data_IF_957782380833
#
_entry.id   IF_957782380833
#
_cell.length_a   1.000
_cell.length_b   1.000
_cell.length_c   1.000
_cell.angle_alpha   90.00
_cell.angle_beta   90.00
_cell.angle_gamma   90.00
#
_symmetry.space_group_name_H-M   'P 1'
#
loop_
_entity.id
_entity.type
_entity.pdbx_description
1 polymer ?
#
# COMPACT_ATOMS: atom_id res chain seq x y z
N UNK A 1 -17.35 -32.48 -30.44
CA UNK A 1 -16.25 -33.34 -29.78
C UNK A 1 -15.98 -34.31 -31.13
N UNK A 2 -14.13 -33.83 -31.30
CA UNK A 2 -13.57 -34.85 -32.12
C UNK A 2 -13.22 -36.00 -31.68
N UNK A 3 -12.95 -37.21 -32.49
CA UNK A 3 -12.42 -38.48 -32.02
C UNK A 3 -11.46 -38.26 -31.47
N UNK A 4 -10.20 -37.19 -31.61
CA UNK A 4 -9.21 -37.16 -31.09
C UNK A 4 -9.84 -37.01 -29.06
N UNK A 5 -10.81 -36.27 -28.74
CA UNK A 5 -10.83 -35.60 -27.35
C UNK A 5 -11.99 -36.94 -27.05
N UNK A 6 -12.51 -37.67 -27.40
CA UNK A 6 -13.20 -39.25 -27.18
C UNK A 6 -12.21 -40.11 -26.95
N UNK A 7 -10.89 -40.03 -27.54
CA UNK A 7 -9.88 -40.93 -27.34
C UNK A 7 -9.15 -40.23 -26.10
N UNK A 8 -8.60 -39.58 -25.76
CA UNK A 8 -8.27 -38.54 -24.84
C UNK A 8 -9.22 -38.93 -23.27
N UNK A 9 -10.53 -38.86 -23.79
CA UNK A 9 -11.63 -38.90 -22.11
C UNK A 9 -11.69 -40.37 -21.71
N UNK A 10 -11.59 -41.49 -22.53
CA UNK A 10 -11.51 -42.67 -22.33
C UNK A 10 -10.10 -43.30 -22.12
N UNK A 11 -9.25 -43.04 -22.36
CA UNK A 11 -7.76 -42.81 -21.90
C UNK A 11 -7.36 -42.51 -19.94
N UNK A 12 -8.19 -41.51 -19.84
CA UNK A 12 -7.90 -40.79 -18.66
C UNK A 12 -9.47 -41.16 -17.50
N UNK A 13 -10.23 -41.72 -18.12
CA UNK A 13 -11.31 -42.84 -17.39
C UNK A 13 -11.18 -44.23 -16.70
N UNK A 14 -10.30 -44.57 -17.23
CA UNK A 14 -9.77 -45.52 -16.95
C UNK A 14 -8.27 -45.86 -16.06
N UNK A 15 -8.78 -46.06 -14.83
CA UNK A 15 -8.29 -46.07 -13.39
C UNK A 15 -6.99 -47.21 -13.84
N UNK A 16 -5.52 -46.38 -13.83
CA UNK A 16 -4.65 -47.61 -13.41
C UNK A 16 -4.92 -48.36 -12.30
N UNK A 17 -4.97 -49.94 -13.08
CA UNK A 17 -5.73 -51.23 -12.32
C UNK A 17 -6.34 -52.18 -12.53
N UNK A 18 -7.01 -51.54 -13.53
CA UNK A 18 -8.34 -53.02 -14.16
C UNK A 18 -7.67 -53.13 -14.96
N UNK A 19 -7.42 -55.21 -15.16
CA UNK A 19 -6.78 -55.56 -16.19
C UNK A 19 -7.81 -55.97 -16.96
N UNK A 20 -7.38 -55.80 -18.37
CA UNK A 20 -8.00 -55.85 -19.94
C UNK A 20 -8.96 -57.46 -19.99
N UNK A 21 -8.46 -58.19 -18.54
CA UNK A 21 -9.16 -59.41 -18.56
C UNK A 21 -10.26 -59.10 -18.07
N UNK A 22 -10.45 -58.78 -17.27
CA UNK A 22 -11.87 -58.19 -16.37
C UNK A 22 -13.06 -57.59 -17.13
N UNK A 23 -12.85 -57.13 -18.39
CA UNK A 23 -13.97 -56.65 -19.34
C UNK A 23 -14.58 -58.04 -19.96
N UNK A 24 -13.66 -58.71 -20.56
CA UNK A 24 -14.18 -59.87 -20.95
C UNK A 24 -15.22 -61.22 -20.41
N UNK A 25 -15.45 -60.75 -18.82
CA UNK A 25 -16.04 -61.62 -18.51
C UNK A 25 -17.64 -60.83 -18.32
N UNK A 26 -17.45 -59.79 -18.31
CA UNK A 26 -19.42 -59.31 -18.73
C UNK A 26 -20.08 -59.59 -20.10
N UNK A 27 -19.58 -60.63 -20.47
CA UNK A 27 -20.39 -61.57 -21.71
C UNK A 27 -20.17 -62.61 -21.73
N UNK A 28 -21.08 -63.14 -21.11
CA UNK A 28 -22.18 -64.70 -21.25
C UNK A 28 -22.85 -64.31 -19.67
N UNK A 29 -24.06 -63.50 -19.58
CA UNK A 29 -25.76 -64.55 -19.05
C UNK A 29 -26.35 -64.68 -20.16
N UNK A 30 -25.89 -65.76 -20.77
CA UNK A 30 -27.11 -66.35 -21.42
C UNK A 30 -28.78 -66.71 -20.86
N UNK A 31 -29.25 -66.12 -20.76
CA UNK A 31 -30.82 -66.72 -20.59
C UNK A 31 -31.43 -66.17 -21.57
N UNK A 32 -31.83 -67.63 -22.26
CA UNK A 32 -32.64 -67.60 -22.99
C UNK A 32 -33.33 -68.78 -22.64
N UNK A 33 -34.73 -69.70 -22.16
CA UNK A 33 -35.25 -70.76 -21.97
C UNK A 33 -35.92 -70.91 -20.76
N UNK A 34 -37.16 -69.81 -20.65
CA UNK A 34 -38.60 -71.41 -19.88
C UNK A 34 -39.52 -69.85 -19.97
N UNK A 35 -40.38 -70.04 -20.66
CA UNK A 35 -41.52 -69.48 -20.79
C UNK A 35 -42.64 -70.56 -20.35
N UNK A 36 -43.20 -70.45 -19.63
CA UNK A 36 -44.35 -71.61 -19.61
C UNK A 36 -45.77 -70.47 -19.81
N UNK A 37 -46.28 -70.96 -20.64
CA UNK A 37 -47.77 -70.92 -20.85
C UNK A 37 -49.30 -70.83 -20.25
N UNK A 38 -49.59 -69.53 -20.60
CA UNK A 38 -50.63 -69.37 -20.15
C UNK A 38 -51.84 -70.27 -19.05
N UNK A 39 -51.99 -69.45 -18.10
CA UNK A 39 -53.05 -69.77 -17.01
C UNK A 39 -53.69 -68.22 -16.88
N UNK A 40 -55.08 -67.68 -16.86
CA UNK A 40 -55.68 -67.15 -16.74
C UNK A 40 -55.38 -66.25 -15.58
N UNK A 41 -55.07 -65.43 -15.37
CA UNK A 41 -54.34 -64.36 -13.94
C UNK A 41 -55.80 -63.08 -14.71
N UNK A 42 -56.77 -63.12 -13.01
CA UNK A 42 -57.65 -61.82 -13.50
C UNK A 42 -56.62 -60.32 -13.68
N UNK A 43 -57.52 -59.45 -14.34
CA UNK A 43 -56.82 -58.22 -14.75
C UNK A 43 -55.78 -57.23 -13.14
N UNK A 44 -54.67 -57.76 -12.99
CA UNK A 44 -53.73 -56.54 -11.84
C UNK A 44 -54.75 -55.11 -12.73
N UNK A 45 -55.22 -54.61 -11.13
CA UNK A 45 -55.99 -53.15 -10.96
C UNK A 45 -54.86 -52.74 -11.98
N UNK A 46 -55.48 -52.03 -13.24
CA UNK A 46 -54.83 -51.19 -14.55
C UNK A 46 -53.73 -49.93 -13.73
N UNK A 47 -53.61 -49.22 -13.10
CA UNK A 47 -53.63 -48.20 -12.54
C UNK A 47 -52.23 -48.06 -11.39
N UNK A 48 -52.07 -49.25 -10.90
CA UNK A 48 -50.85 -49.27 -9.98
C UNK A 48 -49.46 -49.37 -10.05
N UNK A 49 -49.12 -49.87 -11.29
CA UNK A 49 -47.57 -49.95 -11.66
C UNK A 49 -47.27 -48.67 -12.09
N UNK A 50 -48.80 -48.36 -13.26
CA UNK A 50 -48.58 -46.78 -13.80
C UNK A 50 -48.02 -45.95 -13.41
N UNK A 51 -48.97 -45.49 -11.79
CA UNK A 51 -48.82 -44.70 -10.96
C UNK A 51 -47.12 -44.74 -10.10
N UNK A 52 -46.18 -45.68 -10.53
CA UNK A 52 -45.46 -46.35 -9.63
C UNK A 52 -44.20 -45.81 -10.19
N UNK A 53 -44.36 -46.36 -11.86
CA UNK A 53 -43.67 -46.01 -12.64
C UNK A 53 -43.91 -44.19 -13.22
N UNK A 54 -44.98 -43.43 -13.18
CA UNK A 54 -44.69 -42.09 -13.17
C UNK A 54 -43.98 -41.66 -12.18
N UNK A 55 -44.35 -41.47 -11.02
CA UNK A 55 -43.47 -41.10 -9.47
C UNK A 55 -42.21 -41.66 -9.97
N UNK A 56 -41.33 -42.59 -10.36
CA UNK A 56 -40.46 -42.64 -10.10
C UNK A 56 -39.29 -41.63 -11.37
N UNK A 57 -40.70 -41.58 -12.45
CA UNK A 57 -39.97 -40.64 -13.94
C UNK A 57 -40.29 -39.26 -12.98
N UNK A 58 -41.04 -39.06 -12.35
CA UNK A 58 -40.88 -37.63 -12.03
C UNK A 58 -39.72 -37.49 -10.90
N UNK A 59 -39.39 -38.10 -9.83
CA UNK A 59 -38.15 -38.39 -9.14
C UNK A 59 -36.76 -38.45 -9.88
N UNK A 60 -36.82 -38.99 -10.84
CA UNK A 60 -36.11 -38.91 -11.75
C UNK A 60 -35.34 -37.70 -12.77
N UNK A 61 -36.78 -37.14 -12.83
CA UNK A 61 -36.60 -35.41 -13.62
C UNK A 61 -36.16 -35.05 -12.89
N UNK A 62 -36.80 -34.90 -11.30
CA UNK A 62 -36.23 -33.78 -10.31
C UNK A 62 -34.73 -34.00 -10.36
N UNK A 63 -34.37 -35.25 -10.03
CA UNK A 63 -32.95 -35.46 -9.64
C UNK A 63 -31.99 -34.98 -11.05
N UNK A 64 -32.54 -35.06 -11.81
CA UNK A 64 -31.76 -34.36 -13.20
C UNK A 64 -31.73 -32.95 -12.82
N UNK A 65 -32.31 -32.59 -12.57
CA UNK A 65 -32.97 -30.94 -12.73
C UNK A 65 -31.91 -30.35 -11.62
N UNK A 66 -32.09 -31.40 -10.62
CA UNK A 66 -30.80 -30.61 -9.02
C UNK A 66 -29.58 -31.32 -10.34
N UNK A 67 -28.92 -32.53 -10.17
CA UNK A 67 -27.84 -32.45 -11.21
C UNK A 67 -27.27 -31.38 -12.07
N UNK A 68 -28.39 -30.60 -12.76
CA UNK A 68 -27.91 -29.84 -13.70
C UNK A 68 -27.89 -28.60 -13.50
N UNK A 69 -28.51 -28.32 -12.18
CA UNK A 69 -28.57 -27.25 -11.71
C UNK A 69 -27.18 -27.05 -10.35
N UNK A 70 -26.31 -27.96 -9.57
CA UNK A 70 -25.09 -27.93 -9.25
C UNK A 70 -24.06 -28.09 -10.49
N UNK A 71 -24.51 -28.73 -11.57
CA UNK A 71 -23.11 -28.73 -12.31
C UNK A 71 -23.49 -27.55 -12.87
N UNK A 72 -24.54 -26.42 -13.37
CA UNK A 72 -24.16 -24.63 -13.09
C UNK A 72 -23.72 -24.19 -12.59
N UNK A 73 -24.25 -24.72 -11.38
CA UNK A 73 -23.34 -23.56 -9.93
C UNK A 73 -21.72 -24.13 -9.85
N UNK A 74 -21.44 -25.34 -9.97
CA UNK A 74 -20.13 -25.82 -10.23
C UNK A 74 -19.30 -24.82 -11.22
N UNK A 75 -20.25 -24.88 -12.37
CA UNK A 75 -19.26 -24.23 -13.02
C UNK A 75 -19.13 -22.44 -13.08
N UNK A 76 -20.13 -21.86 -12.79
CA UNK A 76 -20.06 -20.53 -12.09
C UNK A 76 -18.93 -20.16 -11.13
N UNK A 77 -18.64 -21.28 -9.94
CA UNK A 77 -18.23 -20.96 -9.06
C UNK A 77 -16.61 -21.39 -9.39
N UNK A 78 -16.46 -22.29 -10.39
CA UNK A 78 -15.01 -22.40 -11.33
C UNK A 78 -14.37 -21.24 -11.51
N UNK A 79 -15.63 -20.79 -12.46
CA UNK A 79 -15.23 -19.99 -13.31
C UNK A 79 -15.12 -17.62 -12.65
N UNK A 80 -15.37 -17.85 -11.35
CA UNK A 80 -15.25 -16.83 -10.91
C UNK A 80 -14.24 -17.04 -10.06
N UNK A 81 -13.54 -18.31 -9.55
CA UNK A 81 -12.01 -18.66 -8.74
C UNK A 81 -10.97 -18.56 -9.97
N UNK A 82 -11.34 -18.95 -11.36
CA UNK A 82 -10.37 -18.34 -12.54
C UNK A 82 -10.25 -16.80 -12.54
N UNK A 83 -11.10 -16.25 -12.90
CA UNK A 83 -11.31 -14.48 -13.00
C UNK A 83 -10.55 -13.75 -11.62
N UNK A 84 -10.87 -14.60 -10.34
CA UNK A 84 -10.34 -14.09 -9.31
C UNK A 84 -8.57 -14.35 -9.19
N UNK A 85 -8.64 -15.54 -9.28
CA UNK A 85 -6.80 -16.02 -9.65
C UNK A 85 -6.26 -15.30 -10.72
N UNK A 86 -6.98 -15.27 -12.04
CA UNK A 86 -6.27 -14.05 -13.06
C UNK A 86 -6.23 -12.71 -12.22
N UNK A 87 -6.83 -11.63 -11.71
CA UNK A 87 -7.04 -10.82 -11.29
C UNK A 87 -5.63 -10.85 -9.91
N UNK A 88 -5.59 -11.67 -9.36
CA UNK A 88 -4.35 -11.65 -8.54
C UNK A 88 -2.97 -11.42 -9.14
N UNK A 89 -2.90 -12.44 -10.01
CA UNK A 89 -1.77 -12.62 -11.10
C UNK A 89 -1.67 -11.00 -11.81
N UNK A 90 -2.78 -10.78 -12.26
CA UNK A 90 -2.62 -9.29 -12.54
C UNK A 90 -1.86 -8.22 -11.77
N UNK A 91 -2.24 -8.48 -10.24
CA UNK A 91 -2.01 -7.49 -9.35
C UNK A 91 -1.11 -7.43 -8.64
N UNK A 92 -0.35 -8.74 -8.77
CA UNK A 92 0.84 -9.11 -8.41
C UNK A 92 1.91 -8.69 -9.21
N UNK A 93 1.79 -8.69 -10.57
CA UNK A 93 2.71 -8.34 -11.54
C UNK A 93 2.71 -6.74 -11.83
N UNK A 94 1.37 -5.73 -11.21
CA UNK A 94 1.39 -4.40 -11.48
C UNK A 94 2.43 -3.87 -10.07
N UNK A 95 2.80 -4.77 -8.65
CA UNK A 95 2.84 -4.54 -7.60
C UNK A 95 4.42 -4.81 -8.38
N UNK A 96 4.85 -5.88 -8.93
CA UNK A 96 6.20 -5.91 -8.98
C UNK A 96 7.15 -5.29 -9.70
N UNK A 97 5.94 -4.48 -10.88
CA UNK A 97 6.39 -3.32 -11.34
C UNK A 97 6.80 -2.02 -10.79
N UNK A 98 6.00 -2.02 -9.99
CA UNK A 98 5.72 -0.67 -9.28
C UNK A 98 6.50 -0.54 -8.19
N UNK A 99 7.44 -1.80 -7.30
CA UNK A 99 8.36 -2.30 -6.90
C UNK A 99 9.76 -2.02 -7.43
N UNK A 100 9.82 -2.41 -8.38
CA UNK A 100 11.23 -2.36 -9.13
C UNK A 100 11.39 -1.07 -10.06
N UNK A 101 10.23 -0.08 -9.87
CA UNK A 101 10.31 1.77 -10.33
C UNK A 101 10.68 2.42 -9.14
N UNK A 102 10.20 1.49 -8.00
CA UNK A 102 10.51 2.47 -6.58
C UNK A 102 11.53 2.28 -6.33
N UNK A 103 12.47 0.96 -6.35
CA UNK A 103 14.12 0.61 -6.13
C UNK A 103 14.93 1.27 -6.87
N UNK A 104 14.42 1.76 -8.34
CA UNK A 104 15.00 2.60 -9.16
C UNK A 104 15.34 4.11 -8.54
N UNK A 105 13.67 4.11 -8.26
CA UNK A 105 14.04 6.30 -7.80
C UNK A 105 14.62 6.62 -6.68
N UNK A 106 14.69 5.46 -5.81
CA UNK A 106 15.51 4.95 -4.53
C UNK A 106 16.92 5.05 -4.65
N UNK A 107 17.37 4.54 -5.57
CA UNK A 107 19.01 4.79 -6.83
C UNK A 107 19.25 6.08 -6.81
N UNK A 108 18.40 6.56 -7.54
CA UNK A 108 18.61 7.77 -8.32
C UNK A 108 18.52 8.77 -7.13
N UNK A 109 17.66 8.84 -6.54
CA UNK A 109 17.60 9.86 -5.33
C UNK A 109 18.71 9.77 -3.97
N UNK A 110 19.07 8.44 -3.72
CA UNK A 110 20.82 8.42 -3.12
C UNK A 110 21.89 9.14 -4.17
N UNK A 111 22.12 8.94 -5.24
CA UNK A 111 23.07 9.17 -6.27
C UNK A 111 23.22 10.94 -5.95
N UNK A 112 22.08 11.30 -6.55
CA UNK A 112 21.47 13.04 -6.49
C UNK A 112 21.64 13.03 -4.69
N UNK A 113 22.16 12.76 -3.58
CA UNK A 113 22.34 13.01 -2.29
C UNK A 113 23.64 12.93 -2.06
N UNK A 114 24.42 11.72 -2.88
CA UNK A 114 25.92 12.01 -2.87
C UNK A 114 26.84 12.51 -3.63
N UNK A 115 25.64 13.05 -4.63
CA UNK A 115 26.34 13.88 -5.41
C UNK A 115 26.24 15.39 -4.67
N UNK A 116 25.28 15.78 -4.24
CA UNK A 116 24.70 17.16 -3.72
C UNK A 116 25.48 17.52 -2.42
N UNK A 117 26.15 16.22 -1.51
CA UNK A 117 27.46 16.37 -0.61
C UNK A 117 28.35 16.27 -0.87
N UNK A 118 28.53 15.63 -2.20
CA UNK A 118 30.28 15.83 -3.05
C UNK A 118 30.43 17.44 -2.77
N UNK A 119 29.42 18.18 -3.72
CA UNK A 119 29.47 19.46 -4.01
C UNK A 119 29.62 20.31 -2.84
N UNK A 120 28.91 20.18 -1.77
CA UNK A 120 28.74 20.88 -0.61
C UNK A 120 30.78 20.96 0.31
N UNK A 121 30.97 19.70 0.41
CA UNK A 121 31.86 19.43 0.57
C UNK A 121 33.19 20.09 -0.13
N UNK A 122 33.20 20.09 -1.40
CA UNK A 122 33.88 20.96 -2.17
C UNK A 122 33.92 22.12 -2.25
N UNK A 123 32.81 23.04 -1.84
CA UNK A 123 32.32 24.14 -1.42
C UNK A 123 33.32 24.57 -0.13
N UNK A 124 32.77 24.01 0.90
CA UNK A 124 32.96 23.87 2.08
C UNK A 124 35.02 24.04 2.18
N UNK A 125 35.86 22.75 1.64
CA UNK A 125 36.78 23.29 1.20
C UNK A 125 37.10 24.76 0.53
N UNK A 126 36.75 25.10 -0.47
CA UNK A 126 37.01 25.74 -1.01
C UNK A 126 37.13 27.29 0.10
N UNK A 127 35.72 27.66 0.67
CA UNK A 127 35.60 28.75 1.37
C UNK A 127 36.94 28.12 2.98
N UNK A 128 37.33 26.97 2.98
CA UNK A 128 38.50 26.76 3.72
C UNK A 128 39.74 27.63 3.35
N UNK A 129 39.66 27.55 2.09
CA UNK A 129 41.29 27.47 1.32
C UNK A 129 40.88 29.31 1.65
N UNK A 130 39.95 29.96 0.97
CA UNK A 130 39.87 31.34 0.90
C UNK A 130 39.53 32.21 2.78
N UNK A 131 39.32 31.50 3.59
CA UNK A 131 39.83 31.95 5.01
C UNK A 131 41.07 32.10 5.32
N UNK A 132 41.21 30.94 4.99
CA UNK A 132 43.04 30.51 5.46
C UNK A 132 43.96 31.78 4.48
N UNK A 133 43.52 31.78 3.37
CA UNK A 133 44.25 33.10 2.36
C UNK A 133 43.68 34.39 2.99
N UNK A 134 42.75 34.83 3.43
CA UNK A 134 42.13 36.12 4.22
C UNK A 134 43.08 36.56 5.10
N UNK A 135 43.34 35.54 6.39
CA UNK A 135 44.21 35.62 7.82
C UNK A 135 45.31 35.83 6.90
N UNK A 136 46.19 34.99 6.37
CA UNK A 136 47.32 35.06 6.02
C UNK A 136 47.79 36.32 5.40
N UNK A 137 46.83 37.19 4.76
CA UNK A 137 46.76 38.51 4.01
C UNK A 137 46.54 39.65 5.36
N UNK A 138 45.95 39.31 6.40
CA UNK A 138 45.56 40.19 7.60
C UNK A 138 46.96 40.01 8.56
N UNK A 139 47.56 39.25 8.56
CA UNK A 139 48.57 38.82 9.06
C UNK A 139 49.51 39.86 8.88
N UNK A 140 50.18 39.60 7.54
CA UNK A 140 50.87 40.03 6.55
C UNK A 140 50.41 41.90 6.47
N UNK A 141 49.54 42.45 6.48
CA UNK A 141 49.74 43.68 6.72
C UNK A 141 49.31 44.42 8.10
N UNK A 142 49.39 43.30 9.52
CA UNK A 142 49.39 43.74 10.50
C UNK A 142 50.98 43.94 10.57
N UNK A 143 51.61 42.95 9.94
CA UNK A 143 53.46 43.01 10.18
C UNK A 143 53.74 44.53 9.33
N UNK A 144 53.25 44.70 8.00
CA UNK A 144 53.83 45.55 7.43
C UNK A 144 53.53 47.08 8.06
N UNK A 145 52.29 47.42 9.64
CA UNK A 145 52.52 48.20 10.05
C UNK A 145 52.35 48.71 11.02
N UNK A 146 53.41 47.34 11.61
CA UNK A 146 53.94 46.97 13.13
C UNK A 146 55.11 47.50 12.53
N UNK A 147 55.95 47.34 11.20
CA UNK A 147 57.37 47.60 10.63
C UNK A 147 57.08 48.85 9.88
N UNK A 148 55.94 49.58 9.50
CA UNK A 148 56.02 51.31 9.50
C UNK A 148 55.82 52.15 10.68
N UNK A 149 55.65 51.56 11.48
CA UNK A 149 55.49 52.56 12.95
C UNK A 149 57.15 51.92 14.05
N UNK A 150 57.91 51.44 14.06
CA UNK A 150 58.88 51.03 14.08
C UNK A 150 59.68 51.94 12.92
N UNK A 151 59.74 51.72 11.59
CA UNK A 151 60.65 52.77 11.19
C UNK A 151 60.16 54.26 11.27
N UNK A 152 58.99 54.64 11.44
CA UNK A 152 58.18 55.79 11.86
C UNK A 152 59.08 56.53 13.43
N UNK A 153 59.44 55.30 14.10
CA UNK A 153 59.93 55.25 15.92
C UNK A 153 61.61 56.01 15.30
N UNK A 154 62.12 55.19 14.94
CA UNK A 154 63.64 55.13 14.63
C UNK A 154 64.20 56.19 13.73
N UNK A 155 63.04 56.42 12.93
CA UNK A 155 63.56 57.91 12.35
C UNK A 155 63.03 59.35 13.12
N UNK A 156 62.28 59.31 14.31
CA UNK A 156 61.63 60.14 14.79
C UNK A 156 62.55 60.24 15.73
N UNK A 157 63.39 59.38 16.54
CA UNK A 157 64.83 59.37 16.97
C UNK A 157 65.52 60.51 16.62
N UNK A 158 65.57 61.85 17.54
CA UNK A 158 66.60 62.60 17.06
C UNK A 158 67.87 61.88 17.61
N UNK A 159 69.48 61.97 17.13
CA UNK A 159 70.25 61.38 17.98
C UNK A 159 70.59 61.94 18.97
N UNK A 160 70.13 61.53 20.27
CA UNK A 160 70.26 61.88 21.58
C UNK A 160 71.97 61.82 22.33
N UNK A 161 72.55 62.53 21.18
CA UNK A 161 74.05 63.09 21.91
C UNK A 161 74.00 63.40 23.24
N UNK A 162 74.00 62.87 24.43
CA UNK A 162 73.99 63.05 26.40
C UNK A 162 74.78 63.96 26.14
N UNK A 163 73.90 65.13 26.23
CA UNK A 163 73.79 66.22 26.83
C UNK A 163 73.01 67.15 27.31
N UNK A 164 72.64 67.35 28.64
CA UNK A 164 71.91 68.42 29.21
C UNK A 164 70.28 67.75 29.30
N UNK A 165 69.56 66.97 29.82
CA UNK A 165 68.81 67.29 30.67
C UNK A 165 68.41 68.71 31.84
N UNK A 166 68.34 69.65 31.56
CA UNK A 166 67.35 70.90 32.56
C UNK A 166 65.93 71.48 31.94
N UNK A 167 65.13 71.23 32.46
CA UNK A 167 63.79 72.02 33.21
C UNK A 167 63.34 72.91 31.75
N UNK A 168 61.71 72.40 31.90
CA UNK A 168 60.92 73.29 31.73
C UNK A 168 59.28 72.33 32.11
N UNK A 169 58.90 72.36 32.85
CA UNK A 169 57.38 72.21 33.36
C UNK A 169 56.22 72.95 32.77
N UNK A 170 56.33 74.51 32.71
CA UNK A 170 55.17 74.94 32.79
C UNK A 170 54.47 75.16 31.65
N UNK A 171 54.61 74.35 29.97
CA UNK A 171 53.91 75.34 28.77
C UNK A 171 52.93 74.07 28.12
N UNK A 172 52.25 73.54 29.37
CA UNK A 172 50.83 72.86 29.14
C UNK A 172 49.46 73.48 28.79
N UNK A 173 49.35 74.01 29.67
CA UNK A 173 48.01 74.96 29.89
C UNK A 173 47.98 75.58 29.08
N UNK A 174 48.91 76.80 28.21
CA UNK A 174 48.87 77.97 27.03
C UNK A 174 48.40 77.04 26.08
N UNK A 175 49.09 75.72 25.58
CA UNK A 175 48.35 75.57 24.49
C UNK A 175 47.36 74.68 23.69
N UNK A 176 46.46 74.33 24.85
CA UNK A 176 45.12 74.30 25.10
C UNK A 176 44.03 75.29 24.77
N UNK A 177 44.51 76.20 25.30
CA UNK A 177 43.02 77.59 25.15
C UNK A 177 43.67 78.17 24.00
N UNK A 178 44.90 78.36 23.13
CA UNK A 178 44.82 78.89 21.81
C UNK A 178 44.43 78.38 20.63
N UNK A 179 44.43 76.62 20.81
CA UNK A 179 43.50 75.24 19.74
C UNK A 179 41.97 75.92 20.28
N UNK A 180 41.36 76.28 20.91
CA UNK A 180 40.23 76.35 21.04
C UNK A 180 39.61 77.91 20.42
N UNK A 181 40.09 78.78 20.52
CA UNK A 181 39.89 80.42 19.68
C UNK A 181 39.81 80.23 18.08
N UNK A 182 41.05 79.16 17.74
CA UNK A 182 41.12 79.43 16.16
C UNK A 182 40.21 78.58 15.71
N UNK A 183 39.14 77.63 16.01
CA UNK A 183 38.51 77.08 15.59
C UNK A 183 36.82 77.53 15.21
N UNK A 184 36.72 78.98 15.92
CA UNK A 184 35.05 79.55 15.48
C UNK A 184 35.16 80.26 14.62
N UNK A 185 36.34 80.87 13.61
CA UNK A 185 35.84 82.09 12.80
C UNK A 185 36.51 81.90 11.48
N UNK A 186 35.68 80.41 10.80
CA UNK A 186 35.65 79.81 9.48
C UNK A 186 34.51 80.80 9.36
N UNK A 187 34.37 81.52 8.18
CA UNK A 187 33.24 80.96 6.58
C UNK A 187 33.37 82.46 5.80
N UNK A 188 33.43 82.32 4.63
CA UNK A 188 33.02 83.20 3.66
C UNK A 188 33.79 83.47 2.59
N UNK A 189 33.85 82.81 1.37
CA UNK A 189 33.74 83.66 0.26
C UNK A 189 35.06 83.22 -0.72
N UNK A 190 35.43 82.76 -1.74
CA UNK A 190 36.86 82.97 -2.47
C UNK A 190 36.39 84.19 -3.93
N UNK A 191 37.12 84.63 -4.41
CA UNK A 191 37.51 85.18 -5.65
C UNK A 191 38.43 86.31 -6.10
N UNK A 192 39.34 85.31 -6.69
CA UNK A 192 40.20 85.52 -7.41
C UNK A 192 40.55 87.03 -7.84
N UNK A 193 41.61 87.46 -7.09
CA UNK A 193 42.20 89.02 -7.79
C UNK A 193 43.95 89.13 -6.46
N UNK A 194 44.61 89.68 -7.38
CA UNK A 194 45.58 89.34 -6.64
C UNK A 194 46.07 90.48 -5.51
N UNK A 195 45.79 89.97 -4.64
CA UNK A 195 45.35 90.75 -3.36
C UNK A 195 46.53 90.02 -2.16
N UNK A 196 46.48 90.83 -1.25
CA UNK A 196 47.29 90.05 0.02
C UNK A 196 46.31 88.81 0.51
N UNK A 197 45.29 89.00 0.49
CA UNK A 197 44.93 87.64 1.18
C UNK A 197 45.21 86.38 -0.01
N UNK A 198 45.40 86.68 -1.43
CA UNK A 198 45.47 85.03 -2.32
C UNK A 198 46.74 84.70 -1.83
N UNK A 199 48.09 85.57 -1.53
CA UNK A 199 49.34 85.40 -0.76
C UNK A 199 49.72 84.90 0.20
N UNK A 200 48.36 85.22 1.48
CA UNK A 200 47.95 84.50 2.48
C UNK A 200 46.89 82.94 2.44
N UNK A 201 46.32 83.27 1.66
CA UNK A 201 46.01 81.09 0.58
C UNK A 201 46.70 80.59 0.67
N UNK A 202 48.36 80.91 -0.57
CA UNK A 202 48.90 80.76 -1.12
C UNK A 202 49.78 80.24 0.15
N UNK A 203 50.10 80.98 0.97
CA UNK A 203 51.17 80.71 2.47
C UNK A 203 50.15 79.34 3.22
N UNK A 204 48.43 79.89 3.19
CA UNK A 204 47.85 78.36 4.45
C UNK A 204 47.89 77.25 3.28
N UNK A 205 47.79 77.37 2.06
CA UNK A 205 47.56 75.98 1.30
C UNK A 205 49.30 75.27 1.27
N UNK A 206 50.04 76.30 1.44
CA UNK A 206 51.84 75.52 1.10
C UNK A 206 51.89 75.20 2.70
N UNK A 207 50.88 75.67 3.70
CA UNK A 207 50.75 75.32 5.72
C UNK A 207 50.13 73.91 5.28
N UNK A 208 49.08 74.05 4.88
CA UNK A 208 48.45 72.60 5.48
C UNK A 208 49.37 71.80 4.37
N UNK A 209 50.00 72.15 3.24
CA UNK A 209 50.33 71.40 2.43
C UNK A 209 51.52 70.58 3.67
N UNK A 210 52.35 71.32 3.51
CA UNK A 210 53.54 71.04 4.08
C UNK A 210 53.54 70.32 6.19
N UNK A 211 52.34 70.85 6.38
CA UNK A 211 51.70 70.01 7.71
C UNK A 211 51.76 69.07 7.20
N UNK A 212 50.42 68.16 6.21
CA UNK A 212 50.20 66.87 5.47
C UNK A 212 51.37 66.12 5.19
N UNK A 213 52.20 66.98 4.46
CA UNK A 213 53.63 66.11 3.98
C UNK A 213 54.10 65.61 5.59
N UNK A 214 54.51 66.55 6.20
CA UNK A 214 55.18 66.55 7.71
C UNK A 214 54.50 65.62 8.83
N UNK A 215 53.05 65.84 8.97
CA UNK A 215 52.14 64.47 10.01
C UNK A 215 51.74 63.87 9.25
N UNK A 216 50.85 63.89 8.02
CA UNK A 216 50.59 61.99 7.20
C UNK A 216 51.62 61.44 6.27
N UNK A 217 52.12 62.17 5.79
CA UNK A 217 53.28 61.47 4.86
C UNK A 217 54.51 60.83 6.00
N UNK A 218 54.95 62.26 7.20
CA UNK A 218 56.14 61.95 7.66
C UNK A 218 57.25 62.61 7.19
N UNK A 219 57.34 62.94 5.97
CA UNK A 219 58.53 63.48 5.35
C UNK A 219 59.23 65.38 5.74
N UNK A 220 59.96 65.55 6.30
CA UNK A 220 60.58 66.86 6.82
C UNK A 220 61.45 67.24 5.36
N UNK A 221 61.55 66.48 4.52
CA UNK A 221 61.97 67.14 3.11
C UNK A 221 61.58 66.60 1.92
N UNK A 222 61.46 66.96 0.94
CA UNK A 222 60.99 67.02 -0.75
C UNK A 222 61.35 65.57 -0.90
N UNK A 223 62.90 65.39 -0.93
CA UNK A 223 63.21 64.01 -1.62
C UNK A 223 62.79 62.85 -0.74
N UNK A 224 62.80 63.07 0.82
CA UNK A 224 61.95 62.42 2.15
C UNK A 224 60.47 61.88 1.61
N UNK A 225 59.53 62.77 1.45
CA UNK A 225 58.54 62.46 0.77
C UNK A 225 58.06 61.87 -0.73
N UNK A 226 59.24 62.09 -1.06
CA UNK A 226 59.23 61.53 -2.69
C UNK A 226 59.81 59.85 -2.88
N UNK A 227 60.61 60.10 -1.71
CA UNK A 227 61.05 58.13 -1.14
C UNK A 227 59.99 57.59 -0.58
N UNK A 228 59.27 58.45 0.52
CA UNK A 228 58.37 57.44 0.95
C UNK A 228 57.00 57.29 -0.07
N UNK A 229 56.74 58.52 -0.92
CA UNK A 229 55.79 57.93 -2.20
C UNK A 229 56.56 56.96 -3.30
N UNK A 230 57.20 56.13 -2.62
CA UNK A 230 58.39 55.47 -3.62
C UNK A 230 58.49 56.02 -4.80
N UNK A 231 58.49 57.18 -5.03
CA UNK A 231 58.99 57.95 -5.98
C UNK A 231 57.35 57.95 -7.66
N UNK A 232 56.33 57.97 -7.18
CA UNK A 232 54.89 58.28 -7.54
C UNK A 232 54.37 59.38 -7.27
N UNK A 233 54.51 59.69 -8.69
CA UNK A 233 53.45 61.17 -8.65
C UNK A 233 52.07 61.46 -7.84
N UNK A 234 51.88 62.37 -7.02
CA UNK A 234 50.48 62.72 -6.63
C UNK A 234 49.48 62.36 -7.01
N UNK A 235 49.51 62.83 -8.49
CA UNK A 235 48.20 62.04 -9.97
C UNK A 235 48.38 60.59 -9.81
N UNK A 236 49.48 59.82 -9.82
CA UNK A 236 49.39 58.39 -9.85
C UNK A 236 48.42 57.94 -8.69
N UNK A 237 49.00 58.75 -7.32
CA UNK A 237 48.49 57.92 -6.20
C UNK A 237 46.73 58.49 -6.34
N UNK A 238 46.05 59.63 -6.65
CA UNK A 238 45.01 59.96 -6.86
C UNK A 238 44.14 58.95 -7.74
N UNK A 239 44.89 58.57 -8.80
CA UNK A 239 44.71 57.66 -10.11
C UNK A 239 43.99 56.00 -9.34
N UNK A 240 45.18 56.00 -8.34
CA UNK A 240 44.92 54.56 -7.47
C UNK A 240 44.03 54.22 -6.72
N UNK A 241 43.58 55.60 -6.36
CA UNK A 241 42.54 55.86 -5.51
C UNK A 241 41.38 55.84 -5.85
N UNK A 242 41.09 56.33 -7.10
CA UNK A 242 39.86 56.21 -7.93
C UNK A 242 39.22 55.29 -8.00
N UNK A 243 40.37 54.37 -8.69
CA UNK A 243 40.60 52.80 -8.99
C UNK A 243 40.22 51.96 -7.51
N UNK A 244 40.65 52.11 -6.55
CA UNK A 244 39.74 51.56 -5.54
C UNK A 244 38.85 52.23 -5.24
N UNK A 245 38.42 53.46 -4.84
CA UNK A 245 36.72 53.54 -5.09
C UNK A 245 35.54 53.07 -5.60
N UNK A 246 36.03 52.99 -6.90
CA UNK A 246 35.32 52.21 -7.95
C UNK A 246 35.30 50.78 -7.91
N UNK A 247 36.44 50.10 -7.30
CA UNK A 247 36.69 48.53 -7.39
C UNK A 247 35.60 48.13 -5.72
N UNK A 248 35.57 48.95 -4.55
CA UNK A 248 35.12 49.23 -3.11
C UNK A 248 33.36 49.50 -3.74
N UNK A 249 33.10 50.44 -4.72
CA UNK A 249 31.87 50.10 -5.34
C UNK A 249 31.21 49.51 -5.54
N UNK A 250 31.68 48.25 -6.83
CA UNK A 250 32.06 47.40 -7.41
C UNK A 250 31.41 45.79 -6.60
N UNK A 251 32.47 46.29 -5.48
CA UNK A 251 32.24 44.84 -4.20
C UNK A 251 31.18 45.31 -3.70
N UNK A 252 30.50 46.79 -3.26
CA UNK A 252 29.74 46.78 -2.26
C UNK A 252 27.87 46.14 -3.05
N UNK A 253 28.40 46.27 -4.17
CA UNK A 253 27.19 46.19 -5.85
C UNK A 253 27.25 44.15 -5.64
N UNK A 254 28.25 43.97 -5.86
CA UNK A 254 28.32 42.31 -5.61
C UNK A 254 27.91 41.47 -4.55
N UNK A 255 28.51 41.84 -3.17
CA UNK A 255 27.59 41.74 -2.01
C UNK A 255 26.16 42.21 -1.77
N UNK A 256 25.64 43.13 -2.20
CA UNK A 256 24.36 42.93 -2.03
C UNK A 256 23.47 42.00 -3.18
N UNK A 257 23.80 41.76 -4.59
CA UNK A 257 23.65 41.22 -5.46
C UNK A 257 23.84 39.26 -4.54
N UNK A 258 24.92 39.20 -4.19
CA UNK A 258 24.91 37.77 -3.29
C UNK A 258 24.05 37.76 -2.12
N UNK A 259 23.66 38.76 -1.53
CA UNK A 259 22.89 39.08 -0.56
C UNK A 259 21.24 38.63 -0.70
N UNK A 260 21.21 39.01 -1.83
CA UNK A 260 20.00 38.77 -2.22
C UNK A 260 19.50 37.52 -2.92
N UNK A 261 20.70 36.72 -3.62
CA UNK A 261 20.90 35.80 -3.84
C UNK A 261 20.43 34.58 -2.83
N UNK A 262 21.21 34.84 -1.76
CA UNK A 262 21.28 34.06 -0.42
C UNK A 262 19.78 34.20 0.20
N UNK A 263 19.28 35.23 0.11
CA UNK A 263 17.93 35.47 0.88
C UNK A 263 16.54 34.81 0.03
N UNK A 264 16.75 34.82 -1.54
CA UNK A 264 15.91 34.00 -2.59
C UNK A 264 16.16 32.33 -2.19
N UNK A 265 17.39 32.24 -2.18
CA UNK A 265 17.61 30.76 -2.03
C UNK A 265 17.10 30.32 -0.75
N UNK A 266 17.34 30.88 0.55
CA UNK A 266 16.86 30.75 1.98
C UNK A 266 15.29 30.37 1.26
N UNK A 267 14.65 31.17 1.08
CA UNK A 267 12.68 30.81 1.05
C UNK A 267 12.69 30.12 -0.46
N UNK A 268 13.33 29.88 -0.75
CA UNK A 268 12.83 28.54 -2.20
C UNK A 268 13.32 27.07 -1.24
N UNK A 269 14.54 26.88 -0.55
CA UNK A 269 14.59 25.83 0.44
C UNK A 269 13.23 25.56 1.55
N UNK A 270 13.12 26.67 1.93
CA UNK A 270 12.00 27.13 3.46
C UNK A 270 10.50 27.14 2.66
N UNK A 271 10.35 26.95 0.97
CA UNK A 271 9.04 26.48 0.91
C UNK A 271 8.74 24.79 0.37
N UNK A 272 10.26 24.27 -0.01
CA UNK A 272 10.56 23.21 -0.39
C UNK A 272 10.30 22.32 0.46
N UNK A 273 10.80 22.86 1.94
CA UNK A 273 10.69 22.04 3.36
C UNK A 273 9.61 22.07 3.39
N UNK A 274 8.71 22.77 3.38
CA UNK A 274 6.82 23.26 3.99
C UNK A 274 6.25 22.12 3.13
N UNK A 275 6.73 21.81 1.95
CA UNK A 275 5.94 21.10 1.10
C UNK A 275 5.98 20.00 1.14
N UNK A 276 7.16 19.48 1.42
CA UNK A 276 7.87 17.66 1.90
C UNK A 276 7.57 17.60 3.51
N UNK A 277 6.99 18.95 4.32
CA UNK A 277 6.29 18.45 5.99
C UNK A 277 5.17 18.00 5.34
N UNK A 278 4.03 18.89 4.37
CA UNK A 278 2.65 18.23 4.41
C UNK A 278 2.54 17.11 3.16
N UNK A 279 3.45 16.83 2.44
CA UNK A 279 3.65 15.64 2.11
C UNK A 279 3.86 13.98 2.98
N UNK A 280 4.90 14.45 3.77
CA UNK A 280 4.80 13.82 4.98
C UNK A 280 3.93 13.51 6.03
N UNK A 281 3.01 14.53 6.19
CA UNK A 281 2.08 14.30 7.35
C UNK A 281 0.68 13.87 6.76
N UNK A 282 0.59 13.80 5.37
CA UNK A 282 -0.16 13.15 4.54
C UNK A 282 -0.10 11.88 4.41
N UNK A 283 1.63 11.38 4.04
CA UNK A 283 1.36 9.96 4.04
C UNK A 283 1.71 9.28 5.41
N UNK A 284 1.64 9.65 6.64
CA UNK A 284 1.68 9.71 7.58
C UNK A 284 -0.04 9.24 8.07
N UNK A 285 -0.67 10.15 8.20
CA UNK A 285 -2.56 9.75 7.78
C UNK A 285 -2.80 8.67 6.84
N UNK A 286 -2.56 8.46 5.93
CA UNK A 286 -2.78 7.37 5.31
C UNK A 286 -2.50 6.23 5.55
N UNK A 287 -1.07 6.36 6.09
CA UNK A 287 -0.42 4.84 6.81
C UNK A 287 -1.26 4.07 7.93
N UNK A 288 -1.94 5.92 8.70
CA UNK A 288 -3.02 5.28 9.56
C UNK A 288 -4.08 4.79 9.59
N UNK A 289 -4.64 5.14 8.28
CA UNK A 289 -5.87 5.12 7.62
C UNK A 289 -5.69 3.07 6.91
N UNK A 290 -4.88 2.99 6.38
CA UNK A 290 -4.79 1.69 5.79
C UNK A 290 -4.31 0.75 7.41
N UNK A 291 -3.79 1.37 8.27
CA UNK A 291 -3.59 0.25 9.26
C UNK A 291 -4.96 0.10 9.77
N UNK A 292 -5.95 0.90 10.09
CA UNK A 292 -7.01 0.71 10.61
C UNK A 292 -7.92 0.33 9.41
N UNK A 293 -7.72 -0.17 8.37
CA UNK A 293 -8.64 -0.76 7.46
C UNK A 293 -8.19 -2.18 7.45
N UNK A 294 -6.43 -2.85 7.88
CA UNK A 294 -6.21 -3.85 7.82
C UNK A 294 -6.58 -4.34 8.99
N UNK A 295 -6.47 -3.69 9.89
CA UNK A 295 -7.08 -4.27 11.47
C UNK A 295 -8.60 -4.59 11.20
N UNK A 296 -9.42 -3.96 10.76
CA UNK A 296 -11.15 -4.08 10.41
C UNK A 296 -11.28 -5.46 9.87
N UNK A 297 -10.15 -5.47 8.35
CA UNK A 297 -10.16 -6.92 7.62
C UNK A 297 -9.76 -7.85 8.18
N UNK A 298 -8.63 -8.23 9.26
CA UNK A 298 -8.45 -9.04 10.18
C UNK A 298 -9.46 -9.78 11.13
N UNK A 299 -10.30 -8.48 11.99
CA UNK A 299 -11.60 -9.39 12.51
C UNK A 299 -12.61 -9.41 12.25
N UNK A 300 -13.09 -9.22 10.83
CA UNK A 300 -13.86 -9.75 9.88
C UNK A 300 -13.57 -11.09 9.15
N UNK A 301 -12.30 -11.32 9.05
CA UNK A 301 -11.62 -12.34 8.84
C UNK A 301 -11.77 -13.48 9.94
N UNK A 302 -11.53 -13.25 11.09
CA UNK A 302 -11.14 -14.21 12.18
C UNK A 302 -12.95 -14.38 12.79
N UNK A 303 -13.88 -13.49 12.25
CA UNK A 303 -15.41 -13.57 12.89
C UNK A 303 -15.78 -14.61 11.82
N UNK A 304 -15.33 -14.70 10.17
CA UNK A 304 -15.46 -15.40 9.26
C UNK A 304 -15.05 -16.74 9.78
N UNK A 305 -13.76 -17.20 10.12
CA UNK A 305 -13.17 -18.13 10.53
C UNK A 305 -14.21 -18.87 11.86
N UNK A 306 -14.08 -18.51 12.04
CA UNK A 306 -15.14 -18.60 13.92
C UNK A 306 -16.65 -19.34 13.31
N UNK A 307 -17.13 -19.06 12.31
CA UNK A 307 -18.44 -18.99 11.57
C UNK A 307 -18.31 -20.39 11.05
N UNK A 308 -17.23 -20.57 10.10
CA UNK A 308 -16.67 -21.28 9.02
C UNK A 308 -16.84 -22.74 10.16
N UNK A 309 -15.98 -22.47 11.13
CA UNK A 309 -15.65 -23.56 12.50
C UNK A 309 -16.95 -24.19 12.92
N UNK A 310 -18.01 -23.28 13.39
CA UNK A 310 -19.74 -23.52 13.80
C UNK A 310 -20.08 -23.97 12.60
N UNK A 311 -20.46 -24.61 12.09
CA UNK A 311 -20.92 -24.72 10.80
C UNK A 311 -20.06 -26.16 10.18
N UNK A 312 -18.90 -26.15 10.34
CA UNK A 312 -18.15 -27.38 10.08
C UNK A 312 -18.61 -28.64 10.86
N UNK A 313 -18.97 -27.58 12.48
CA UNK A 313 -19.09 -28.96 13.60
C UNK A 313 -20.62 -29.22 13.45
N UNK A 314 -21.62 -28.35 12.80
CA UNK A 314 -22.98 -28.75 12.36
C UNK A 314 -23.13 -29.65 11.64
N UNK A 315 -22.13 -29.77 10.41
CA UNK A 315 -22.16 -30.77 9.33
C UNK A 315 -21.26 -32.33 10.07
N UNK A 316 -20.62 -31.95 10.58
CA UNK A 316 -19.70 -33.22 11.55
C UNK A 316 -21.32 -33.96 12.18
N UNK A 317 -21.82 -33.47 13.11
CA UNK A 317 -22.80 -33.85 13.81
C UNK A 317 -24.34 -34.48 12.50
N UNK A 318 -24.48 -33.69 11.74
CA UNK A 318 -25.01 -34.21 10.40
C UNK A 318 -25.04 -35.44 10.01
N UNK A 319 -23.56 -35.49 10.08
CA UNK A 319 -23.27 -36.57 9.11
C UNK A 319 -23.15 -37.83 10.04
N UNK A 320 -22.85 -37.71 11.21
CA UNK A 320 -23.28 -38.58 12.21
C UNK A 320 -24.09 -39.49 12.36
N UNK A 321 -25.10 -38.15 12.48
CA UNK A 321 -26.81 -38.61 12.45
C UNK A 321 -27.63 -39.31 11.26
N UNK A 322 -26.97 -38.81 9.95
CA UNK A 322 -27.04 -39.33 9.09
C UNK A 322 -26.74 -40.82 9.20
N UNK A 323 -25.58 -41.00 9.50
CA UNK A 323 -24.66 -42.70 9.35
C UNK A 323 -25.49 -43.34 10.49
N UNK A 324 -26.26 -42.74 11.76
CA UNK A 324 -26.75 -43.80 13.00
C UNK A 324 -27.79 -44.11 11.59
N UNK A 325 -28.84 -43.25 11.27
CA UNK A 325 -29.35 -43.50 10.86
C UNK A 325 -29.72 -44.21 9.43
N UNK A 326 -28.68 -44.29 8.80
CA UNK A 326 -28.80 -45.44 7.38
C UNK A 326 -27.99 -46.90 8.44
N UNK A 327 -27.57 -46.71 9.76
CA UNK A 327 -26.96 -48.50 10.20
C UNK A 327 -28.43 -48.86 11.26
N UNK A 328 -29.42 -48.15 11.47
CA UNK A 328 -30.67 -48.49 11.64
C UNK A 328 -31.68 -48.67 10.61
N UNK A 329 -31.91 -48.51 10.00
CA UNK A 329 -32.75 -48.67 8.04
C UNK A 329 -31.89 -49.89 7.63
N UNK A 330 -30.54 -49.86 7.74
CA UNK A 330 -29.82 -51.49 7.63
C UNK A 330 -30.30 -52.30 8.57
N UNK A 331 -30.30 -52.17 9.74
CA UNK A 331 -30.98 -53.18 10.80
C UNK A 331 -32.29 -53.67 10.68
N UNK A 332 -33.02 -52.58 10.42
CA UNK A 332 -34.58 -53.40 9.76
C UNK A 332 -34.66 -53.76 8.77
N UNK A 333 -33.51 -53.48 7.77
CA UNK A 333 -33.86 -54.58 6.36
C UNK A 333 -33.43 -55.67 6.51
N UNK A 334 -32.42 -56.07 8.03
CA UNK A 334 -32.08 -57.53 8.04
C UNK A 334 -33.27 -58.32 8.94
N UNK A 335 -33.97 -57.25 9.50
CA UNK A 335 -34.94 -58.45 10.72
C UNK A 335 -36.49 -58.40 9.85
N UNK A 336 -35.85 -57.64 8.41
CA UNK A 336 -37.43 -57.49 7.59
C UNK A 336 -37.18 -58.83 6.35
N UNK A 337 -35.83 -59.42 6.49
CA UNK A 337 -35.47 -60.59 5.80
C UNK A 337 -36.18 -62.14 6.32
N UNK A 338 -36.26 -62.44 7.31
CA UNK A 338 -37.54 -63.85 8.24
C UNK A 338 -38.62 -63.33 7.59
N UNK A 339 -38.98 -62.05 7.22
CA UNK A 339 -40.71 -62.23 7.28
C UNK A 339 -40.76 -62.43 5.83
N UNK A 340 -39.96 -62.13 4.93
CA UNK A 340 -40.32 -62.90 3.59
C UNK A 340 -39.98 -64.56 3.41
N UNK A 341 -39.25 -65.01 4.73
CA UNK A 341 -38.77 -65.96 4.83
C UNK A 341 -40.74 -67.02 5.03
N UNK A 342 -40.86 -66.65 5.59
CA UNK A 342 -41.96 -66.92 6.98
C UNK A 342 -43.13 -66.62 6.23
N UNK A 343 -43.40 -66.01 5.15
CA UNK A 343 -44.43 -65.41 3.64
C UNK A 343 -44.69 -66.44 2.82
N UNK A 344 -43.14 -66.97 2.33
CA UNK A 344 -43.11 -67.76 1.95
C UNK A 344 -43.77 -69.21 2.61
N UNK A 345 -42.78 -69.73 3.69
CA UNK A 345 -43.29 -70.80 4.34
C UNK A 345 -44.68 -70.65 4.67
N UNK A 346 -45.71 -70.22 5.07
CA UNK A 346 -46.99 -69.53 4.96
C UNK A 346 -47.49 -69.85 3.55
N UNK A 347 -47.00 -69.20 2.25
CA UNK A 347 -47.69 -69.68 1.07
C UNK A 347 -47.37 -70.94 0.86
N UNK A 348 -46.93 -71.62 0.86
CA UNK A 348 -46.32 -73.38 0.60
C UNK A 348 -47.56 -73.84 1.78
N UNK A 349 -47.39 -73.71 3.04
CA UNK A 349 -48.48 -74.53 3.55
C UNK A 349 -49.72 -74.42 3.20
N UNK A 350 -50.27 -72.72 2.68
CA UNK A 350 -51.63 -72.70 2.13
C UNK A 350 -52.00 -73.57 0.75
N UNK A 351 -50.87 -73.57 0.36
CA UNK A 351 -50.99 -74.43 -0.89
C UNK A 351 -50.96 -75.73 -0.72
N UNK A 352 -50.46 -76.72 0.20
CA UNK A 352 -50.87 -77.63 0.85
C UNK A 352 -52.38 -78.14 1.43
N UNK A 353 -52.76 -76.88 2.24
CA UNK A 353 -54.07 -76.67 2.76
C UNK A 353 -55.19 -76.71 1.29
N UNK A 354 -54.73 -76.08 0.60
CA UNK A 354 -56.09 -75.84 -0.43
C UNK A 354 -55.97 -76.73 -1.43
N UNK A 355 -54.66 -77.80 -1.64
CA UNK A 355 -54.50 -78.87 -2.66
C UNK A 355 -55.78 -79.97 -1.75
N UNK A 356 -56.12 -79.79 -0.54
CA UNK A 356 -56.97 -80.78 0.55
C UNK A 356 -58.50 -80.87 -0.67
N UNK A 357 -58.70 -79.36 -0.83
CA UNK A 357 -60.21 -79.16 -1.53
C UNK A 357 -60.32 -78.49 -3.08
N UNK A 358 -59.08 -78.13 -3.93
CA UNK A 358 -59.18 -78.05 -5.35
C UNK A 358 -57.78 -78.57 -5.66
N UNK A 359 -57.43 -79.69 -6.65
CA UNK A 359 -56.32 -80.50 -6.89
C UNK A 359 -55.60 -79.57 -7.86
N UNK A 360 -55.82 -78.58 -8.23
CA UNK A 360 -55.20 -77.93 -8.42
C UNK A 360 -54.76 -76.79 -8.11
N UNK A 361 -55.05 -76.50 -6.76
CA UNK A 361 -54.35 -75.46 -6.22
C UNK A 361 -52.95 -75.54 -5.51
N UNK A 362 -51.92 -76.72 -6.31
CA UNK A 362 -50.31 -76.72 -6.20
C UNK A 362 -50.11 -75.96 -7.11
N UNK A 363 -50.52 -75.39 -8.07
CA UNK A 363 -50.23 -74.84 -9.41
C UNK A 363 -50.28 -73.01 -8.99
N UNK A 364 -51.01 -72.72 -7.53
CA UNK A 364 -51.53 -71.17 -7.59
C UNK A 364 -49.98 -70.78 -7.62
N UNK A 365 -49.84 -69.40 -8.42
CA UNK A 365 -48.21 -68.89 -8.18
C UNK A 365 -47.94 -68.24 -6.03
N UNK A 366 -49.46 -67.44 -5.90
CA UNK A 366 -49.89 -66.85 -4.41
C UNK A 366 -51.39 -67.17 -3.95
N UNK A 367 -51.14 -67.81 -2.89
CA UNK A 367 -52.68 -68.14 -2.30
C UNK A 367 -53.09 -66.70 -1.54
N UNK A 368 -54.16 -65.52 -1.88
CA UNK A 368 -54.25 -64.70 -1.23
C UNK A 368 -55.67 -64.67 -0.20
N UNK A 369 -55.47 -64.88 0.99
CA UNK A 369 -56.84 -65.01 1.64
C UNK A 369 -57.55 -63.47 2.05
N UNK A 370 -56.35 -62.58 1.92
CA UNK A 370 -57.13 -61.49 1.76
C UNK A 370 -58.11 -60.99 0.91
N UNK A 371 -57.56 -61.74 0.07
CA UNK A 371 -58.90 -61.35 -1.17
C UNK A 371 -60.28 -61.55 -0.69
N UNK A 372 -60.59 -62.30 0.24
CA UNK A 372 -62.03 -62.59 1.26
C UNK A 372 -61.88 -61.85 2.44
N UNK A 373 -61.20 -60.94 3.25
CA UNK A 373 -60.95 -60.33 3.86
C UNK A 373 -61.50 -58.85 3.76
N UNK A 374 -61.12 -58.63 1.88
CA UNK A 374 -61.73 -57.26 1.40
C UNK A 374 -63.39 -57.15 1.05
N UNK A 375 -63.74 -58.50 1.20
CA UNK A 375 -65.36 -58.35 1.19
C UNK A 375 -66.10 -58.11 3.03
N UNK A 376 -65.19 -57.80 3.49
CA UNK A 376 -65.85 -57.49 5.18
C UNK A 376 -66.25 -56.41 5.02
N UNK A 377 -67.11 -55.83 5.88
CA UNK A 377 -67.37 -54.19 5.63
C UNK A 377 -66.42 -53.57 6.07
N UNK A 378 -65.67 -54.32 7.33
CA UNK A 378 -64.63 -53.35 8.27
C UNK A 378 -63.46 -52.72 7.20
N UNK A 379 -63.11 -53.48 5.79
CA UNK A 379 -62.03 -53.02 4.74
C UNK A 379 -62.85 -51.78 3.85
N UNK A 380 -63.42 -51.29 4.38
CA UNK A 380 -64.14 -50.02 3.50
C UNK A 380 -64.08 -48.84 4.52
N UNK A 381 -64.26 -49.37 5.77
CA UNK A 381 -63.20 -47.98 6.97
C UNK A 381 -62.50 -47.98 6.91
N UNK A 382 -61.95 -49.12 6.65
CA UNK A 382 -60.23 -48.86 6.57
C UNK A 382 -59.82 -47.94 5.24
N UNK A 383 -60.11 -48.01 4.48
CA UNK A 383 -60.14 -47.30 3.43
C UNK A 383 -60.66 -45.79 2.93
N UNK A 384 -62.05 -45.76 4.29
CA UNK A 384 -61.92 -44.42 4.26
C UNK A 384 -61.02 -43.74 5.43
N UNK A 385 -60.36 -44.27 6.22
CA UNK A 385 -59.57 -43.73 7.15
C UNK A 385 -57.99 -43.50 6.28
N UNK A 386 -57.64 -44.61 5.30
CA UNK A 386 -56.90 -43.98 4.75
C UNK A 386 -56.91 -43.06 3.71
N UNK A 387 -58.18 -43.37 3.18
CA UNK A 387 -58.41 -41.22 2.35
C UNK A 387 -57.99 -40.52 3.02
N UNK A 388 -58.84 -40.00 4.23
CA UNK A 388 -58.98 -39.01 5.27
C UNK A 388 -57.75 -39.30 6.02
N UNK A 389 -56.36 -39.82 6.04
CA UNK A 389 -55.27 -39.78 6.37
C UNK A 389 -54.21 -39.03 5.14
N UNK A 390 -54.64 -39.41 3.98
CA UNK A 390 -53.96 -38.86 2.80
C UNK A 390 -54.43 -37.19 2.56
N UNK A 391 -55.59 -36.96 2.95
CA UNK A 391 -56.33 -35.88 2.62
C UNK A 391 -55.24 -34.84 3.87
N UNK A 392 -55.58 -35.49 4.85
CA UNK A 392 -54.83 -34.86 6.40
C UNK A 392 -53.07 -34.11 5.95
N UNK A 393 -52.58 -35.32 5.71
CA UNK A 393 -51.05 -35.15 4.95
C UNK A 393 -51.13 -34.45 3.98
N UNK A 394 -51.89 -34.12 3.21
CA UNK A 394 -51.74 -33.64 1.96
C UNK A 394 -52.34 -31.34 2.43
N UNK A 395 -53.42 -31.61 3.15
CA UNK A 395 -53.21 -30.33 3.59
C UNK A 395 -52.06 -29.81 4.60
N UNK A 396 -51.37 -30.95 5.59
CA UNK A 396 -50.65 -30.48 6.61
C UNK A 396 -48.91 -29.92 5.40
N UNK A 397 -48.47 -30.38 4.48
CA UNK A 397 -48.16 -30.47 3.38
C UNK A 397 -48.43 -29.09 2.61
N UNK A 398 -49.52 -28.37 2.39
CA UNK A 398 -49.90 -27.36 1.79
C UNK A 398 -49.33 -26.18 3.06
N UNK A 399 -49.82 -26.46 4.36
CA UNK A 399 -49.49 -25.30 5.40
C UNK A 399 -48.28 -25.27 5.70
N UNK A 400 -47.14 -26.30 5.76
CA UNK A 400 -45.99 -26.01 5.79
C UNK A 400 -45.66 -25.43 4.34
N UNK A 401 -45.80 -25.86 3.34
CA UNK A 401 -45.25 -25.29 2.29
C UNK A 401 -45.63 -23.04 2.41
N UNK A 402 -46.72 -22.99 2.85
CA UNK A 402 -47.37 -21.67 3.13
C UNK A 402 -46.08 -20.99 3.90
N UNK A 403 -46.15 -21.93 5.08
CA UNK A 403 -45.59 -21.08 6.26
C UNK A 403 -44.07 -20.73 5.52
N UNK A 404 -43.09 -21.76 4.97
CA UNK A 404 -41.81 -21.18 4.28
C UNK A 404 -41.92 -19.97 3.49
N UNK A 405 -42.81 -20.02 2.80
CA UNK A 405 -43.10 -18.90 1.62
C UNK A 405 -43.50 -17.59 2.46
N UNK A 406 -44.02 -17.61 3.45
CA UNK A 406 -44.06 -16.11 4.54
C UNK A 406 -42.58 -16.11 4.92
N UNK A 407 -41.95 -17.48 5.80
CA UNK A 407 -40.57 -16.51 6.56
C UNK A 407 -39.68 -16.48 5.59
N UNK A 408 -39.52 -16.40 4.03
CA UNK A 408 -38.92 -16.11 2.86
C UNK A 408 -39.47 -14.65 2.66
N UNK A 409 -40.62 -14.07 2.66
CA UNK A 409 -41.26 -12.99 2.52
C UNK A 409 -40.75 -11.66 3.70
N UNK A 410 -40.64 -12.97 4.60
CA UNK A 410 -40.10 -11.64 6.07
C UNK A 410 -38.83 -11.56 5.85
N UNK A 411 -37.78 -12.58 5.63
CA UNK A 411 -36.25 -12.47 5.22
C UNK A 411 -36.62 -10.90 4.29
N UNK A 412 -36.86 -11.47 2.64
CA UNK A 412 -36.16 -9.87 1.79
C UNK A 412 -37.05 -8.66 2.84
N UNK A 413 -38.34 -8.86 3.32
CA UNK A 413 -38.67 -7.28 4.24
C UNK A 413 -37.25 -6.68 4.77
N UNK A 414 -36.77 -7.60 6.26
CA UNK A 414 -35.94 -7.54 7.01
C UNK A 414 -34.36 -6.99 6.09
N UNK A 415 -34.25 -7.78 4.65
CA UNK A 415 -33.11 -6.82 3.70
C UNK A 415 -33.36 -5.51 3.75
N UNK A 416 -34.34 -5.12 3.82
CA UNK A 416 -34.40 -3.55 2.83
C UNK A 416 -34.40 -2.55 3.92
N UNK A 417 -34.76 -3.14 5.48
CA UNK A 417 -34.53 -2.14 6.67
C UNK A 417 -32.93 -2.41 7.02
#
# INVERSE_FOLDING_TARGET
MTKQELQKELKEKVKEGVKPSDIKKLKRSKSTGDIPNAIPIAPPPPNLLQDQLTQKQTELESLRAELEKVNQGLKETKQQLDDSLTARIAGVKVFGQEHSQRIKSEQELTETIDQASSELNQGDNQITKLKTQLYQAQQQVSNLQHQLNLARLNKNSPLLTPTNLETNLDYLPLTLYALLAQRQNTLATFTGSASPQELQEVKKVNKIFADFCRNDIGGQDINEIRTKLNGRTLSEILEENDDYETKTDELTRKKGELEAEVIMLTNSRKNQVSEKERIITRLEQEKKDLTNKVSKKAKQLDEEQLEHKKTLTQLETLTQDLTNTRQANQKLLEEIKPLDDLTQQHQTQLRQINALFDPQAKDYPTIDFNGLYKQTPKAEEIKAMEQDLKTLTLEKLNFLQAREQMDESIGKARSLF
#
